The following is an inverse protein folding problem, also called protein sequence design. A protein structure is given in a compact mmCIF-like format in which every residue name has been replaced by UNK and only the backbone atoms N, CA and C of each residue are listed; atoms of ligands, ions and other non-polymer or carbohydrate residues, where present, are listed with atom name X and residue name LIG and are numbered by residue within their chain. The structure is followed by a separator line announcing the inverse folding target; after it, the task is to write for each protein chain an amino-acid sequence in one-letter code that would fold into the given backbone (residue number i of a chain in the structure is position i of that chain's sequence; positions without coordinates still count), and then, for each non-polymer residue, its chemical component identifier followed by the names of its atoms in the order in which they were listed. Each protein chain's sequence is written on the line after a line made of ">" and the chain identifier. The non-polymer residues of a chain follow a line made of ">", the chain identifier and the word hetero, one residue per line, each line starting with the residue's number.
data_IF_020838519890
#
_entry.id   IF_020838519890
#
_cell.length_a   1.000
_cell.length_b   1.000
_cell.length_c   1.000
_cell.angle_alpha   90.00
_cell.angle_beta   90.00
_cell.angle_gamma   90.00
#
_symmetry.space_group_name_H-M   'P 1'
#
loop_
_entity.id
_entity.type
_entity.pdbx_description
1 polymer ?
#
# COMPACT_ATOMS: atom_id res chain seq x y z
N UNK A 1 -33.07 -76.13 45.58
CA UNK A 1 -31.64 -76.16 45.00
C UNK A 1 -31.74 -74.48 45.23
N UNK A 2 -30.29 -74.46 45.97
CA UNK A 2 -30.52 -72.98 45.88
C UNK A 2 -28.72 -72.53 45.07
N UNK A 3 -28.78 -71.95 43.72
CA UNK A 3 -27.78 -71.50 43.41
C UNK A 3 -27.62 -69.68 43.48
N UNK A 4 -26.27 -69.64 44.41
CA UNK A 4 -26.17 -68.40 44.64
C UNK A 4 -24.96 -68.02 43.55
N UNK A 5 -25.41 -66.61 43.02
CA UNK A 5 -24.68 -65.78 41.91
C UNK A 5 -24.01 -64.25 42.88
N UNK A 6 -22.27 -64.63 42.99
CA UNK A 6 -22.09 -63.58 43.36
C UNK A 6 -21.42 -62.36 42.42
N UNK A 7 -21.93 -60.97 43.18
CA UNK A 7 -22.07 -59.92 42.18
C UNK A 7 -20.65 -59.54 42.73
N UNK A 8 -19.70 -59.46 41.50
CA UNK A 8 -18.08 -58.50 41.36
C UNK A 8 -18.66 -56.95 40.89
N UNK A 9 -17.92 -56.30 41.83
CA UNK A 9 -17.93 -55.35 41.84
C UNK A 9 -16.83 -54.67 41.43
N UNK A 10 -16.85 -53.83 39.29
CA UNK A 10 -15.71 -53.86 39.20
C UNK A 10 -15.63 -52.01 39.53
N UNK A 11 -14.72 -51.72 40.07
CA UNK A 11 -14.15 -49.67 40.04
C UNK A 11 -13.90 -49.95 38.43
N UNK A 12 -14.17 -49.21 37.66
CA UNK A 12 -13.79 -48.61 36.61
C UNK A 12 -13.40 -47.32 37.08
N UNK A 13 -12.06 -47.28 37.03
CA UNK A 13 -11.28 -45.34 37.33
C UNK A 13 -11.08 -44.46 36.42
N UNK A 14 -12.04 -43.67 36.39
CA UNK A 14 -12.26 -42.58 35.20
C UNK A 14 -11.14 -41.62 35.08
N UNK A 15 -9.92 -41.55 34.27
CA UNK A 15 -9.23 -41.02 34.33
C UNK A 15 -9.44 -39.91 33.19
N UNK A 16 -9.51 -38.48 33.99
CA UNK A 16 -10.40 -37.73 33.12
C UNK A 16 -8.88 -36.94 32.47
N UNK A 17 -8.08 -36.85 31.30
CA UNK A 17 -6.76 -36.27 30.71
C UNK A 17 -7.39 -35.23 30.51
N UNK A 18 -7.32 -33.95 31.30
CA UNK A 18 -7.32 -32.52 31.07
C UNK A 18 -5.91 -32.07 29.76
N UNK A 19 -6.82 -32.34 28.82
CA UNK A 19 -6.17 -31.47 27.85
C UNK A 19 -5.98 -29.83 28.07
N UNK A 20 -5.50 -29.45 28.47
CA UNK A 20 -4.68 -28.05 28.33
C UNK A 20 -4.60 -27.82 27.09
N UNK A 21 -5.26 -27.39 26.10
CA UNK A 21 -5.23 -26.77 25.26
C UNK A 21 -4.82 -25.09 25.55
N UNK A 22 -3.52 -24.99 25.20
CA UNK A 22 -2.50 -23.94 24.75
C UNK A 22 -2.91 -23.06 24.04
N UNK A 23 -3.95 -22.44 24.12
CA UNK A 23 -4.71 -21.25 22.88
C UNK A 23 -2.91 -20.78 22.56
N UNK A 24 -2.52 -20.85 21.97
CA UNK A 24 -1.43 -19.56 21.23
C UNK A 24 -2.33 -18.68 20.70
N UNK A 25 -1.90 -18.06 21.47
CA UNK A 25 -2.42 -15.76 21.22
C UNK A 25 -1.69 -16.26 20.06
N UNK A 26 -2.19 -16.41 19.04
CA UNK A 26 -1.02 -15.72 17.80
C UNK A 26 -1.35 -14.01 17.79
N UNK A 27 -0.43 -13.29 17.90
CA UNK A 27 -0.21 -11.98 17.80
C UNK A 27 -0.66 -11.68 16.45
N UNK A 28 -2.03 -11.06 16.45
CA UNK A 28 -2.59 -10.82 15.61
C UNK A 28 -1.70 -9.88 14.85
N UNK A 29 -0.76 -9.84 13.87
CA UNK A 29 -0.03 -9.20 12.89
C UNK A 29 -0.41 -7.89 12.52
N UNK A 30 -0.21 -6.56 13.05
CA UNK A 30 -0.86 -5.28 13.22
C UNK A 30 -1.07 -5.09 11.32
N UNK A 31 -2.00 -5.27 10.92
CA UNK A 31 -1.70 -5.09 9.42
C UNK A 31 -2.17 -3.57 8.83
N UNK A 32 -1.81 -2.67 8.55
CA UNK A 32 -1.95 -1.47 7.31
C UNK A 32 -3.39 -1.43 7.28
N UNK A 33 -3.65 -0.17 7.28
CA UNK A 33 -5.25 0.17 7.49
C UNK A 33 -5.27 1.24 6.51
N UNK A 34 -6.22 1.53 4.89
CA UNK A 34 -6.56 2.53 4.74
C UNK A 34 -7.11 3.56 5.38
N UNK A 35 -7.25 5.19 5.03
CA UNK A 35 -7.95 5.90 5.76
C UNK A 35 -9.49 5.90 5.43
N UNK A 36 -10.57 6.28 5.86
CA UNK A 36 -11.52 5.92 5.71
C UNK A 36 -11.91 6.87 4.30
N UNK A 37 -12.69 6.32 3.75
CA UNK A 37 -13.32 6.41 2.09
C UNK A 37 -13.32 7.57 1.79
N UNK A 38 -14.39 8.25 2.61
CA UNK A 38 -14.57 9.74 2.09
C UNK A 38 -13.64 10.72 2.67
N UNK A 39 -12.40 10.76 3.12
CA UNK A 39 -11.25 11.12 3.18
C UNK A 39 -10.11 10.61 1.80
N UNK A 40 -10.32 9.61 1.63
CA UNK A 40 -10.00 8.59 0.53
C UNK A 40 -10.12 9.78 -1.01
N UNK A 41 -11.26 10.10 -0.98
CA UNK A 41 -11.87 10.76 -2.34
C UNK A 41 -11.50 12.40 -1.86
N UNK A 42 -11.61 13.03 -0.86
CA UNK A 42 -11.15 14.13 -0.37
C UNK A 42 -9.60 14.38 -0.90
N UNK A 43 -8.53 13.34 -0.65
CA UNK A 43 -7.50 13.40 -1.39
C UNK A 43 -6.98 12.80 -2.83
N UNK A 44 -8.06 12.43 -3.11
CA UNK A 44 -8.01 12.22 -4.62
C UNK A 44 -8.90 13.44 -5.37
N UNK A 45 -9.65 14.21 -4.87
CA UNK A 45 -10.11 15.38 -5.60
C UNK A 45 -8.97 16.65 -5.64
N UNK A 46 -8.12 16.51 -4.14
CA UNK A 46 -7.30 17.52 -4.21
C UNK A 46 -5.78 17.27 -4.67
N UNK A 47 -4.82 15.57 -5.05
CA UNK A 47 -4.66 15.64 -6.22
C UNK A 47 -4.88 16.00 -7.43
N UNK A 48 -6.43 15.33 -8.11
CA UNK A 48 -6.64 15.58 -9.30
C UNK A 48 -6.67 17.32 -9.68
N UNK A 49 -6.91 18.00 -9.07
CA UNK A 49 -6.85 19.56 -8.83
C UNK A 49 -5.14 20.34 -8.87
N UNK A 50 -4.29 19.42 -8.32
CA UNK A 50 -2.88 19.58 -8.63
C UNK A 50 -2.35 19.42 -9.60
N UNK A 51 -2.77 18.11 -9.81
CA UNK A 51 -1.85 17.47 -11.12
C UNK A 51 -2.54 18.16 -12.67
N UNK A 52 -3.75 18.17 -12.85
CA UNK A 52 -4.84 18.83 -13.75
C UNK A 52 -5.01 17.62 -14.75
N UNK A 53 -5.44 16.19 -14.01
CA UNK A 53 -5.75 15.04 -14.62
C UNK A 53 -6.71 14.22 -13.73
N UNK A 54 -7.31 13.53 -14.22
CA UNK A 54 -8.28 12.72 -13.80
C UNK A 54 -7.32 11.61 -12.40
N UNK A 55 -8.15 11.61 -11.18
CA UNK A 55 -7.11 10.85 -10.50
C UNK A 55 -8.39 9.88 -9.61
N UNK A 56 -8.45 8.70 -9.42
CA UNK A 56 -9.38 7.54 -9.35
C UNK A 56 -9.03 6.79 -7.98
N UNK A 57 -9.86 7.18 -6.52
CA UNK A 57 -9.63 6.26 -5.35
C UNK A 57 -10.48 5.30 -5.46
N UNK A 58 -9.42 4.19 -5.15
CA UNK A 58 -10.34 2.79 -4.40
C UNK A 58 -9.46 2.36 -3.43
N UNK A 59 -9.77 1.83 -2.58
CA UNK A 59 -9.12 0.50 -1.51
C UNK A 59 -8.19 -0.08 -2.40
N UNK A 60 -7.18 -0.83 -2.01
CA UNK A 60 -5.83 -1.97 -3.09
C UNK A 60 -5.29 -2.61 -2.24
N UNK A 61 -4.47 -3.42 -1.98
CA UNK A 61 -3.25 -3.92 -1.09
C UNK A 61 -1.93 -2.96 -1.25
N UNK A 62 -1.64 -3.41 -0.41
CA UNK A 62 -0.35 -2.35 -0.02
C UNK A 62 0.87 -3.27 0.77
N UNK A 63 1.87 -2.91 0.05
CA UNK A 63 3.04 -3.96 1.22
C UNK A 63 4.34 -2.37 1.33
N UNK A 64 4.32 -2.08 2.62
CA UNK A 64 5.04 -1.12 3.03
C UNK A 64 6.97 -1.95 2.97
N UNK A 65 7.43 -1.55 1.55
CA UNK A 65 8.51 -2.12 0.95
C UNK A 65 9.95 -1.51 2.19
N UNK A 66 9.57 -0.70 3.13
CA UNK A 66 10.94 -0.10 4.47
C UNK A 66 10.91 -1.09 5.55
N UNK A 67 9.78 -1.79 5.49
CA UNK A 67 9.56 -2.52 6.84
C UNK A 67 8.99 -4.10 6.33
N UNK A 68 8.35 -4.54 5.61
CA UNK A 68 7.78 -5.36 4.99
C UNK A 68 6.28 -5.89 5.46
N UNK A 69 5.72 -4.33 6.07
CA UNK A 69 4.33 -4.51 6.60
C UNK A 69 3.35 -4.51 5.33
N UNK A 70 2.35 -5.79 5.84
CA UNK A 70 0.85 -5.63 4.56
C UNK A 70 0.10 -4.94 5.12
N UNK A 71 -1.38 -5.14 3.82
CA UNK A 71 -2.52 -4.47 4.54
C UNK A 71 -3.25 -3.85 3.14
N UNK A 72 -3.89 -3.11 3.71
CA UNK A 72 -4.86 -2.05 2.37
C UNK A 72 -4.75 -0.59 2.69
N UNK A 73 -4.53 -0.12 1.04
CA UNK A 73 -4.25 1.30 0.99
C UNK A 73 -5.92 2.06 0.83
N UNK A 74 -5.60 3.02 0.87
CA UNK A 74 -6.57 4.01 -0.15
C UNK A 74 -5.61 4.37 -1.02
N UNK A 75 -5.94 3.85 -2.15
CA UNK A 75 -4.90 4.00 -3.32
C UNK A 75 -6.00 5.03 -4.28
N UNK A 76 -4.58 5.92 -4.93
CA UNK A 76 -5.09 6.89 -5.55
C UNK A 76 -4.20 6.69 -6.83
N UNK A 77 -4.78 6.56 -7.80
CA UNK A 77 -4.02 6.83 -9.34
C UNK A 77 -4.65 7.16 -10.29
N UNK A 78 -4.07 7.58 -11.51
CA UNK A 78 -4.36 8.62 -12.89
C UNK A 78 -3.26 8.47 -13.69
N UNK A 79 -3.25 8.44 -15.09
CA UNK A 79 -2.41 8.56 -15.82
C UNK A 79 -2.84 9.83 -17.24
N UNK A 80 -2.31 10.23 -17.57
CA UNK A 80 -2.62 11.49 -18.68
C UNK A 80 -1.47 11.23 -19.20
N UNK A 81 -1.83 11.84 -20.74
CA UNK A 81 -0.89 12.26 -21.97
C UNK A 81 -0.79 13.49 -22.10
N UNK A 82 -0.10 14.33 -23.22
CA UNK A 82 -0.22 15.39 -23.49
C UNK A 82 0.47 16.42 -22.35
N UNK A 83 0.87 15.88 -20.83
CA UNK A 83 1.45 17.05 -20.02
C UNK A 83 2.85 17.15 -20.33
N UNK A 84 2.96 18.57 -19.79
CA UNK A 84 4.32 19.24 -20.17
C UNK A 84 5.49 19.41 -18.59
N UNK A 85 5.19 18.27 -17.99
CA UNK A 85 5.99 18.07 -16.79
C UNK A 85 7.64 17.93 -17.31
N UNK A 86 8.62 18.57 -16.79
CA UNK A 86 10.08 18.58 -16.72
C UNK A 86 10.58 17.26 -16.70
N UNK A 87 9.56 16.68 -15.26
CA UNK A 87 10.44 15.33 -14.86
C UNK A 87 9.54 14.78 -13.47
N UNK A 88 9.64 13.27 -13.15
CA UNK A 88 9.02 12.66 -12.09
C UNK A 88 8.92 13.50 -10.70
N UNK A 89 9.91 14.42 -10.98
CA UNK A 89 10.33 15.13 -9.42
C UNK A 89 9.31 16.80 -8.98
N UNK A 90 8.76 17.18 -10.62
CA UNK A 90 7.88 18.10 -10.62
C UNK A 90 6.64 17.51 -10.29
N UNK A 91 6.20 16.66 -10.70
CA UNK A 91 5.00 15.98 -10.78
C UNK A 91 4.97 15.71 -9.04
N UNK A 92 5.71 15.18 -8.83
CA UNK A 92 6.01 14.79 -7.54
C UNK A 92 5.64 15.83 -6.27
N UNK A 93 6.38 17.11 -6.81
CA UNK A 93 6.21 18.16 -5.81
C UNK A 93 5.02 18.96 -5.82
N UNK A 94 4.25 18.57 -6.62
CA UNK A 94 2.81 19.16 -7.10
C UNK A 94 2.04 18.26 -6.24
N UNK A 95 2.04 16.66 -6.29
CA UNK A 95 1.40 16.17 -5.36
C UNK A 95 1.13 16.35 -4.21
N UNK A 96 2.72 16.16 -3.81
CA UNK A 96 2.97 17.15 -2.13
C UNK A 96 2.42 17.65 -1.68
N UNK A 97 2.09 18.81 -2.56
CA UNK A 97 1.49 19.90 -1.89
C UNK A 97 0.22 19.55 -1.06
N UNK A 98 -0.09 18.54 -1.84
CA UNK A 98 -2.06 18.35 -1.33
C UNK A 98 -1.78 17.82 0.11
N UNK A 99 -0.39 17.91 0.81
CA UNK A 99 -0.38 16.93 2.00
C UNK A 99 -0.08 17.64 2.99
N UNK A 100 0.31 19.67 2.98
CA UNK A 100 0.18 20.49 3.57
C UNK A 100 1.19 20.12 4.46
N UNK A 101 1.11 20.01 5.84
CA UNK A 101 1.91 19.92 6.70
C UNK A 101 2.68 18.70 6.91
N UNK A 102 2.84 17.18 5.94
CA UNK A 102 3.10 16.19 6.69
C UNK A 102 4.58 16.34 6.28
N UNK A 103 5.02 15.58 7.41
CA UNK A 103 6.59 15.46 7.00
C UNK A 103 7.00 14.60 6.11
N UNK A 104 8.38 15.15 5.44
CA UNK A 104 9.10 13.52 4.47
C UNK A 104 9.66 12.94 5.55
N UNK A 105 9.83 11.70 4.53
CA UNK A 105 9.98 10.52 5.15
C UNK A 105 11.01 9.85 4.20
N UNK A 106 12.29 10.39 4.62
CA UNK A 106 13.69 9.95 3.36
C UNK A 106 13.71 8.13 2.92
N UNK A 107 13.76 7.57 3.57
CA UNK A 107 13.42 6.17 3.77
C UNK A 107 13.10 5.74 2.49
N UNK A 108 11.73 6.34 2.23
CA UNK A 108 10.55 6.10 1.31
C UNK A 108 11.06 6.76 -0.24
N UNK A 109 12.07 7.15 -0.29
CA UNK A 109 12.58 8.52 -1.27
C UNK A 109 13.31 7.96 -2.18
N UNK A 110 12.64 7.57 -3.24
CA UNK A 110 13.37 6.79 -4.68
C UNK A 110 13.50 7.96 -6.10
N UNK A 111 14.51 8.28 -6.46
CA UNK A 111 14.52 9.00 -7.41
C UNK A 111 15.55 7.88 -8.82
N UNK A 112 14.64 8.07 -9.91
CA UNK A 112 15.17 8.07 -11.25
C UNK A 112 15.04 9.28 -12.09
N UNK A 113 15.50 8.38 -13.94
CA UNK A 113 14.99 9.63 -14.88
C UNK A 113 13.45 9.35 -15.50
N UNK A 114 12.90 8.29 -15.41
CA UNK A 114 11.99 7.90 -15.60
C UNK A 114 10.18 7.61 -14.88
N UNK A 115 11.16 7.85 -13.39
CA UNK A 115 10.51 7.55 -12.14
C UNK A 115 10.54 7.85 -11.05
N UNK A 116 9.81 8.50 -9.76
CA UNK A 116 10.35 8.69 -8.81
C UNK A 116 9.56 8.54 -7.40
N UNK A 117 9.80 8.18 -6.41
CA UNK A 117 8.75 8.23 -5.20
C UNK A 117 9.01 8.73 -3.95
N UNK A 118 8.31 9.33 -3.21
CA UNK A 118 8.59 10.27 -2.24
C UNK A 118 7.35 9.60 -1.25
N UNK A 119 8.12 9.42 0.40
CA UNK A 119 7.47 9.14 1.42
C UNK A 119 6.99 10.77 2.43
N UNK A 120 5.64 10.40 2.86
CA UNK A 120 5.34 11.69 3.55
C UNK A 120 4.61 11.16 4.80
N UNK A 121 4.91 11.41 5.99
CA UNK A 121 4.43 10.88 7.53
C UNK A 121 3.54 12.64 8.27
N UNK A 122 2.16 11.73 9.05
CA UNK A 122 1.52 12.69 9.65
C UNK A 122 1.11 11.91 11.12
N UNK A 123 1.82 11.61 11.86
CA UNK A 123 1.52 10.49 12.84
C UNK A 123 2.11 9.48 12.63
N UNK A 124 0.96 8.72 12.59
CA UNK A 124 0.92 7.11 12.91
C UNK A 124 0.46 6.53 10.95
N UNK A 125 0.12 7.99 10.04
CA UNK A 125 -0.27 7.85 8.67
C UNK A 125 1.00 7.47 8.24
N UNK A 126 1.11 7.26 6.84
CA UNK A 126 1.75 7.13 5.82
C UNK A 126 1.23 7.41 4.29
N UNK A 127 1.84 8.39 3.69
CA UNK A 127 1.93 9.00 2.20
C UNK A 127 3.06 8.04 1.60
N UNK A 128 2.58 7.46 0.79
CA UNK A 128 3.48 7.05 -0.74
C UNK A 128 3.41 7.84 -1.99
N UNK A 129 3.82 8.59 -2.22
CA UNK A 129 3.49 8.87 -3.88
C UNK A 129 4.69 8.65 -4.49
N UNK A 130 4.12 7.85 -5.77
CA UNK A 130 5.10 7.23 -6.60
C UNK A 130 4.60 7.73 -8.20
N UNK A 131 5.07 8.38 -8.78
CA UNK A 131 5.16 9.05 -10.43
C UNK A 131 6.15 8.45 -11.34
N UNK A 132 5.81 7.49 -12.36
CA UNK A 132 6.25 7.35 -13.53
C UNK A 132 6.04 8.16 -14.95
N UNK A 133 6.78 7.59 -15.95
CA UNK A 133 6.17 8.01 -17.10
C UNK A 133 6.96 6.94 -18.15
N UNK A 134 5.84 6.41 -19.56
CA UNK A 134 6.65 5.87 -20.16
C UNK A 134 6.49 6.64 -21.69
N UNK A 135 6.91 6.12 -23.04
CA UNK A 135 6.25 6.76 -24.07
C UNK A 135 5.12 6.59 -24.15
N UNK A 136 4.59 7.48 -24.77
CA UNK A 136 3.35 7.38 -25.25
C UNK A 136 2.81 6.64 -26.53
N UNK A 137 1.75 6.37 -27.03
CA UNK A 137 1.88 6.01 -28.51
C UNK A 137 2.41 6.90 -29.39
N UNK A 138 2.94 5.79 -30.42
CA UNK A 138 3.25 6.13 -31.60
C UNK A 138 4.96 6.34 -31.30
N UNK A 139 5.43 6.38 -30.14
CA UNK A 139 6.87 6.50 -29.96
C UNK A 139 7.70 5.36 -29.25
N UNK A 140 8.70 4.98 -30.22
CA UNK A 140 9.30 3.87 -30.06
C UNK A 140 10.68 4.11 -29.93
N UNK A 141 10.96 3.56 -28.80
CA UNK A 141 12.82 3.66 -27.72
C UNK A 141 12.99 2.16 -28.39
N UNK A 142 14.44 2.33 -28.27
CA UNK A 142 15.18 1.17 -27.97
C UNK A 142 15.08 0.20 -27.30
N UNK A 143 14.80 -1.28 -27.15
CA UNK A 143 14.67 -2.27 -25.72
C UNK A 143 16.75 -2.70 -25.45
N UNK A 144 17.18 -2.14 -26.38
CA UNK A 144 18.66 -2.10 -25.74
C UNK A 144 19.26 -0.98 -25.24
N UNK A 145 18.49 -0.25 -24.97
CA UNK A 145 19.02 1.18 -24.19
C UNK A 145 18.27 1.39 -22.80
N UNK A 146 18.37 2.35 -21.80
CA UNK A 146 17.68 2.24 -20.69
C UNK A 146 16.31 4.08 -21.23
N UNK A 147 15.64 3.29 -20.82
CA UNK A 147 14.59 4.60 -20.88
C UNK A 147 14.84 5.87 -20.85
N UNK A 148 15.84 6.59 -19.95
CA UNK A 148 16.39 7.37 -19.88
C UNK A 148 17.27 7.78 -21.00
N UNK A 149 17.50 7.42 -21.90
CA UNK A 149 18.11 7.43 -22.92
C UNK A 149 17.35 7.93 -24.51
N UNK A 150 16.17 7.46 -24.17
CA UNK A 150 15.61 7.76 -24.82
C UNK A 150 15.14 9.28 -25.16
N UNK A 151 14.91 9.82 -26.54
CA UNK A 151 14.61 10.65 -26.77
C UNK A 151 13.04 11.66 -26.76
N UNK A 152 12.16 11.12 -26.01
CA UNK A 152 10.81 11.55 -25.83
C UNK A 152 10.36 13.34 -25.10
N UNK A 153 9.92 13.76 -26.08
CA UNK A 153 9.33 14.91 -25.65
C UNK A 153 8.25 14.77 -24.74
N UNK A 154 8.30 16.04 -23.71
CA UNK A 154 7.29 15.83 -22.95
C UNK A 154 5.63 16.06 -23.13
N UNK A 155 5.35 16.12 -24.26
CA UNK A 155 3.40 15.61 -24.95
C UNK A 155 3.79 14.46 -24.84
N UNK A 156 5.03 13.79 -25.52
CA UNK A 156 4.67 12.32 -26.20
C UNK A 156 5.21 11.10 -24.77
N UNK A 157 4.72 12.25 -23.49
CA UNK A 157 5.05 11.02 -22.23
C UNK A 157 3.68 10.71 -21.61
N UNK A 158 3.66 9.11 -21.67
CA UNK A 158 2.00 9.06 -20.98
C UNK A 158 2.62 8.82 -19.50
N UNK A 159 2.25 9.98 -18.53
CA UNK A 159 2.14 10.01 -16.95
C UNK A 159 1.63 8.83 -16.17
N UNK A 160 2.31 8.34 -15.03
CA UNK A 160 1.70 7.77 -14.00
C UNK A 160 1.39 8.41 -12.95
N UNK A 161 0.81 8.47 -12.09
CA UNK A 161 0.33 8.76 -10.66
C UNK A 161 0.06 8.09 -9.91
N UNK A 162 0.77 7.51 -8.82
CA UNK A 162 -0.17 6.83 -7.48
C UNK A 162 -0.06 6.89 -6.40
N UNK A 163 -0.57 7.64 -5.47
CA UNK A 163 -0.52 7.85 -4.02
C UNK A 163 -1.37 6.47 -2.92
N UNK A 164 -0.35 6.09 -2.32
CA UNK A 164 -0.82 5.46 -1.21
C UNK A 164 -1.53 5.96 -0.30
N UNK A 165 -2.27 5.93 0.80
CA UNK A 165 -1.89 6.41 2.09
C UNK A 165 -2.58 5.25 3.33
N UNK A 166 -2.12 4.86 3.93
CA UNK A 166 -2.09 4.11 5.22
C UNK A 166 -2.11 4.72 6.01
N UNK A 167 -2.67 3.70 7.30
CA UNK A 167 -2.33 4.14 8.75
C UNK A 167 -1.69 3.05 9.43
N UNK A 168 -0.95 3.16 10.08
CA UNK A 168 -0.14 2.15 10.99
C UNK A 168 -0.97 1.72 11.96
N UNK A 169 -0.91 0.69 12.77
CA UNK A 169 -1.84 0.09 14.44
C UNK A 169 -0.80 0.56 14.88
N UNK A 170 -1.71 1.86 16.23
CA UNK A 170 -0.78 2.13 17.12
C UNK A 170 -0.25 0.84 17.95
N UNK A 171 1.02 1.11 18.49
CA UNK A 171 2.03 0.12 19.88
C UNK A 171 1.44 0.13 20.82
#
# INVERSE_FOLDING_TARGET
>A
MAMRCRLGIWFAAVFVAGMFGSAASRAQEATLQPIPAAECQQFAARTQGAVGFAMKAEEDDFTDLTDGSEGRSCHISGNAADQTYAGPAELIAKIATVFGDWRADPARDAAGADGAEKGLVNGNRIATIQVSWEPGPGVTCSDKQPLSACKVLPQQKLWSAIVDIVVKPGK
#
